data_IF_151269445478
#
_entry.id   IF_151269445478
#
_cell.length_a   1.000
_cell.length_b   1.000
_cell.length_c   1.000
_cell.angle_alpha   90.00
_cell.angle_beta   90.00
_cell.angle_gamma   90.00
#
_symmetry.space_group_name_H-M   'P 1'
#
loop_
_entity.id
_entity.type
_entity.pdbx_description
1 polymer ?
#
# COMPACT_ATOMS: atom_id res chain seq x y z
N UNK A 1 -27.85 -20.51 -20.94
CA UNK A 1 -26.77 -20.34 -19.34
C UNK A 1 -26.68 -19.87 -18.24
N UNK A 2 -27.79 -19.48 -17.57
CA UNK A 2 -27.72 -18.40 -16.85
C UNK A 2 -26.19 -18.48 -16.14
N UNK A 3 -25.23 -17.38 -16.11
CA UNK A 3 -24.51 -16.72 -15.22
C UNK A 3 -24.47 -16.73 -13.74
N UNK A 4 -24.50 -17.66 -12.74
CA UNK A 4 -24.67 -17.43 -11.52
C UNK A 4 -23.36 -16.39 -11.17
N UNK A 5 -23.46 -15.40 -10.06
CA UNK A 5 -22.89 -14.43 -9.84
C UNK A 5 -21.44 -15.36 -9.23
N UNK A 6 -20.34 -15.32 -9.17
CA UNK A 6 -19.41 -15.51 -8.19
C UNK A 6 -19.32 -14.60 -6.91
N UNK A 7 -19.50 -15.74 -6.01
CA UNK A 7 -19.57 -14.14 -5.17
C UNK A 7 -17.53 -14.04 -4.54
N UNK A 8 -17.70 -12.66 -5.04
CA UNK A 8 -16.61 -11.86 -4.66
C UNK A 8 -16.20 -11.72 -3.20
N UNK A 9 -16.21 -12.26 -2.49
CA UNK A 9 -16.27 -12.31 -0.78
C UNK A 9 -14.75 -13.06 -0.22
N UNK A 10 -13.96 -13.91 -1.16
CA UNK A 10 -12.70 -14.46 -0.68
C UNK A 10 -11.36 -13.81 -1.13
N UNK A 11 -11.13 -12.16 -1.20
CA UNK A 11 -9.65 -11.60 -1.25
C UNK A 11 -9.22 -11.14 0.07
N UNK A 12 -9.62 -10.80 0.99
CA UNK A 12 -9.36 -9.73 1.78
C UNK A 12 -9.22 -10.53 3.17
N UNK A 13 -9.50 -12.01 3.66
CA UNK A 13 -9.40 -12.82 4.99
C UNK A 13 -8.14 -13.50 4.32
N UNK A 14 -7.35 -13.89 3.04
CA UNK A 14 -5.94 -14.05 2.86
C UNK A 14 -5.06 -13.10 3.16
N UNK A 15 -5.63 -12.10 3.26
CA UNK A 15 -4.47 -10.81 3.27
C UNK A 15 -4.10 -10.48 4.74
N UNK A 16 -4.78 -11.11 6.00
CA UNK A 16 -4.53 -11.46 7.00
C UNK A 16 -3.69 -12.84 7.35
N UNK A 17 -3.49 -13.80 6.95
CA UNK A 17 -3.16 -15.10 6.74
C UNK A 17 -1.83 -14.83 7.89
N UNK A 18 -0.63 -14.01 7.88
CA UNK A 18 0.45 -13.39 8.50
C UNK A 18 -0.17 -12.97 10.01
N UNK A 19 -1.24 -12.70 10.28
CA UNK A 19 -1.91 -12.09 11.85
C UNK A 19 -2.56 -12.73 12.26
N UNK A 20 -3.17 -14.10 11.46
CA UNK A 20 -3.86 -15.28 11.98
C UNK A 20 -2.75 -16.52 12.91
N UNK A 21 -2.10 -16.00 11.49
CA UNK A 21 -0.30 -17.38 12.16
C UNK A 21 0.35 -16.51 13.28
N UNK A 22 0.19 -15.36 13.85
CA UNK A 22 1.30 -15.05 14.57
C UNK A 22 0.83 -15.45 15.78
N UNK A 23 1.87 -15.83 16.62
CA UNK A 23 2.25 -16.15 17.84
C UNK A 23 2.96 -15.61 19.28
N UNK A 24 2.87 -14.35 18.78
CA UNK A 24 3.56 -13.73 19.99
C UNK A 24 3.15 -11.66 19.43
N UNK A 25 3.00 -11.10 20.80
CA UNK A 25 2.81 -9.80 20.41
C UNK A 25 3.45 -9.35 19.14
N UNK A 26 4.59 -9.34 19.48
CA UNK A 26 5.50 -8.75 17.98
C UNK A 26 5.15 -8.95 16.97
N UNK A 27 4.77 -10.10 16.46
CA UNK A 27 4.33 -10.87 15.07
C UNK A 27 2.95 -10.50 14.32
N UNK A 28 2.11 -10.21 15.75
CA UNK A 28 0.59 -9.17 15.48
C UNK A 28 1.02 -7.96 15.01
N UNK A 29 1.68 -7.15 15.69
CA UNK A 29 2.24 -5.71 15.14
C UNK A 29 3.02 -5.73 14.01
N UNK A 30 4.04 -6.18 14.32
CA UNK A 30 4.31 -6.65 12.47
C UNK A 30 3.81 -6.99 11.54
N UNK A 31 2.57 -7.73 11.63
CA UNK A 31 1.67 -8.01 10.75
C UNK A 31 1.01 -6.91 10.40
N UNK A 32 0.51 -5.97 10.99
CA UNK A 32 -0.32 -5.15 11.20
C UNK A 32 0.54 -3.64 10.35
N UNK A 33 1.57 -3.93 10.54
CA UNK A 33 2.28 -2.88 10.05
C UNK A 33 2.38 -3.14 8.31
N UNK A 34 2.97 -4.03 8.36
CA UNK A 34 2.89 -4.66 6.51
C UNK A 34 1.72 -4.82 6.24
N UNK A 35 0.47 -4.57 6.77
CA UNK A 35 -0.76 -4.50 5.84
C UNK A 35 -0.75 -3.08 5.93
N UNK A 36 -0.64 -2.38 6.85
CA UNK A 36 -0.90 -0.93 7.36
C UNK A 36 0.02 -0.33 5.88
N UNK A 37 1.57 -0.58 5.59
CA UNK A 37 2.28 -0.10 4.82
C UNK A 37 2.27 -0.19 3.51
N UNK A 38 2.23 -1.72 3.43
CA UNK A 38 2.31 -2.25 1.85
C UNK A 38 0.49 -2.09 1.18
N UNK A 39 -0.22 -2.58 2.41
CA UNK A 39 -1.39 -2.57 1.33
C UNK A 39 -2.13 -1.48 1.56
N UNK A 40 -2.11 -0.98 2.61
CA UNK A 40 -2.97 0.45 2.72
C UNK A 40 -2.50 1.77 2.06
N UNK A 41 -0.93 1.13 2.04
CA UNK A 41 -0.14 2.54 1.40
C UNK A 41 -0.29 3.50 2.66
N UNK A 42 0.50 3.54 3.64
CA UNK A 42 0.37 4.19 5.11
C UNK A 42 1.62 4.25 5.38
N UNK A 43 2.59 5.63 5.66
CA UNK A 43 3.86 5.65 6.23
C UNK A 43 4.10 6.16 7.48
N UNK A 44 2.90 6.83 8.10
CA UNK A 44 2.76 7.71 9.55
C UNK A 44 1.73 7.00 10.48
N UNK A 45 1.43 5.84 11.09
CA UNK A 45 0.34 5.22 11.60
C UNK A 45 0.94 4.79 13.06
N UNK A 46 0.32 4.72 14.07
CA UNK A 46 -0.01 4.21 14.96
C UNK A 46 -0.90 3.23 15.28
N UNK A 47 -0.76 2.25 16.25
CA UNK A 47 -1.58 1.51 16.81
C UNK A 47 -1.72 1.67 18.22
N UNK A 48 -2.81 2.21 18.95
CA UNK A 48 -3.15 2.74 20.38
C UNK A 48 -4.16 1.72 21.06
N UNK A 49 -3.58 1.28 22.09
CA UNK A 49 -4.77 0.35 23.39
C UNK A 49 -5.06 1.50 24.20
N UNK A 50 -6.30 0.51 24.35
CA UNK A 50 -6.92 1.78 25.64
C UNK A 50 -7.05 1.02 27.22
N UNK A 51 -6.07 1.55 27.65
CA UNK A 51 -5.97 1.11 28.95
C UNK A 51 -6.88 1.31 30.14
N UNK A 52 -7.80 0.33 30.18
CA UNK A 52 -8.65 -0.01 30.90
C UNK A 52 -9.22 0.86 32.27
N UNK A 53 -8.31 0.83 33.11
CA UNK A 53 -8.25 1.47 34.44
C UNK A 53 -8.65 3.15 34.33
N UNK A 54 -8.04 3.98 33.19
CA UNK A 54 -7.92 5.11 33.36
C UNK A 54 -8.56 5.36 32.05
N UNK A 55 -8.73 5.14 30.90
CA UNK A 55 -9.61 5.12 29.69
C UNK A 55 -8.55 6.17 28.73
N UNK A 56 -7.25 5.85 28.65
CA UNK A 56 -6.28 6.37 28.54
C UNK A 56 -5.74 5.85 27.16
N UNK A 57 -5.65 6.31 25.63
CA UNK A 57 -4.74 5.67 24.75
C UNK A 57 -3.29 5.56 24.87
N UNK A 58 -2.61 4.46 24.99
CA UNK A 58 -1.10 4.42 24.74
C UNK A 58 -0.61 3.88 23.44
N UNK A 59 0.15 3.99 23.29
CA UNK A 59 0.99 3.63 21.91
C UNK A 59 1.55 2.25 22.01
N UNK A 60 0.49 1.20 21.77
CA UNK A 60 1.77 -0.38 21.35
C UNK A 60 2.26 -0.34 20.55
N UNK A 61 2.20 0.84 19.23
CA UNK A 61 2.74 0.34 17.95
C UNK A 61 3.06 1.94 17.17
N UNK A 62 4.35 2.10 16.46
CA UNK A 62 3.95 3.45 15.81
C UNK A 62 4.74 3.32 14.54
N UNK A 63 4.63 3.85 13.22
CA UNK A 63 5.44 3.55 12.37
C UNK A 63 5.54 5.46 11.81
N UNK A 64 6.95 5.74 11.77
CA UNK A 64 7.54 6.85 11.33
C UNK A 64 6.67 8.35 11.81
N UNK A 65 6.50 8.20 13.43
CA UNK A 65 5.92 9.03 14.06
C UNK A 65 6.64 9.54 15.66
N UNK A 66 7.05 10.79 15.70
CA UNK A 66 8.24 10.98 16.89
C UNK A 66 7.67 11.18 18.63
N UNK A 67 6.57 9.73 18.61
CA UNK A 67 5.81 8.97 19.79
C UNK A 67 6.59 8.01 20.23
N UNK A 68 7.06 7.54 21.25
CA UNK A 68 7.45 6.89 21.99
C UNK A 68 6.68 4.99 22.64
N UNK A 69 7.10 4.15 22.07
CA UNK A 69 6.30 3.11 22.59
C UNK A 69 6.00 2.71 24.09
N UNK A 70 4.91 2.82 24.77
CA UNK A 70 4.43 2.76 26.03
C UNK A 70 4.37 4.61 26.22
N UNK A 71 4.27 4.90 25.74
CA UNK A 71 4.37 6.45 26.27
C UNK A 71 2.02 6.81 25.64
N UNK A 72 1.84 7.65 26.86
CA UNK A 72 0.46 7.83 26.65
C UNK A 72 0.39 8.69 25.10
N UNK A 73 -0.80 8.59 24.63
CA UNK A 73 -1.44 9.26 23.21
C UNK A 73 -1.33 10.81 23.98
N UNK A 74 -0.32 11.65 23.17
CA UNK A 74 -0.59 12.79 23.89
C UNK A 74 -1.90 13.64 23.50
N UNK A 75 -2.77 13.83 22.78
CA UNK A 75 -4.75 14.23 23.03
C UNK A 75 -5.53 13.04 24.01
N UNK A 76 -6.34 13.72 24.52
CA UNK A 76 -7.19 13.37 25.54
C UNK A 76 -8.64 13.27 24.93
N UNK A 77 -8.90 13.92 23.26
CA UNK A 77 -9.86 14.35 22.71
C UNK A 77 -9.76 14.31 21.28
N UNK A 78 -10.38 14.52 20.55
CA UNK A 78 -10.52 14.30 19.27
C UNK A 78 -11.22 13.05 18.40
N UNK A 79 -10.81 12.98 16.66
CA UNK A 79 -11.31 11.95 16.25
C UNK A 79 -10.82 10.19 16.66
N UNK A 80 -9.47 9.94 17.14
CA UNK A 80 -9.19 9.05 17.31
C UNK A 80 -9.51 8.70 19.14
N UNK A 81 -10.17 9.35 19.90
CA UNK A 81 -10.30 9.50 21.45
C UNK A 81 -12.22 8.98 20.72
N UNK A 82 -12.94 9.50 20.10
CA UNK A 82 -14.35 9.05 19.68
C UNK A 82 -14.25 7.92 18.97
N UNK A 83 -13.02 7.48 18.11
CA UNK A 83 -13.25 5.76 17.60
C UNK A 83 -13.31 5.22 18.84
N UNK A 84 -12.24 5.39 19.56
CA UNK A 84 -11.96 4.42 21.21
C UNK A 84 -13.08 4.36 21.84
N UNK A 85 -13.70 5.31 21.80
CA UNK A 85 -15.40 5.26 23.12
C UNK A 85 -16.39 5.00 22.15
N UNK A 86 -16.47 5.55 21.11
CA UNK A 86 -17.67 5.40 20.18
C UNK A 86 -17.96 4.46 19.40
N UNK A 87 -16.39 3.73 19.10
CA UNK A 87 -16.51 2.62 18.18
C UNK A 87 -16.64 3.13 16.37
N UNK A 88 -16.61 4.71 15.95
CA UNK A 88 -17.15 4.71 15.21
C UNK A 88 -15.83 5.36 14.55
N UNK A 89 -15.67 4.39 13.06
CA UNK A 89 -14.52 4.48 12.06
C UNK A 89 -14.46 6.14 12.18
N UNK A 90 -13.32 7.21 11.84
CA UNK A 90 -12.93 7.97 10.41
C UNK A 90 -12.24 7.91 9.67
N UNK A 91 -12.78 8.03 8.59
CA UNK A 91 -12.07 8.19 7.21
C UNK A 91 -11.74 9.54 6.75
N UNK A 92 -11.18 10.23 6.19
CA UNK A 92 -10.95 11.59 5.66
C UNK A 92 -11.70 11.44 4.11
N UNK A 93 -12.89 11.92 3.99
CA UNK A 93 -13.27 11.53 2.73
C UNK A 93 -12.65 12.92 1.44
N UNK A 94 -12.40 12.59 0.32
CA UNK A 94 -11.94 13.16 -0.88
C UNK A 94 -12.01 14.88 -0.09
N UNK A 95 -11.00 15.81 0.03
CA UNK A 95 -10.90 16.75 1.03
C UNK A 95 -11.62 17.68 0.63
N UNK A 96 -12.62 18.49 1.54
CA UNK A 96 -12.77 19.22 1.86
C UNK A 96 -12.24 20.71 2.33
N UNK A 97 -12.13 21.54 1.69
CA UNK A 97 -11.61 22.78 2.76
C UNK A 97 -12.39 23.20 3.80
N UNK A 98 -12.23 23.22 4.84
CA UNK A 98 -12.99 23.24 6.13
C UNK A 98 -12.08 23.29 7.22
N UNK A 99 -12.11 24.49 7.61
CA UNK A 99 -10.93 24.58 8.77
C UNK A 99 -10.84 23.40 9.68
N UNK A 100 -9.62 22.41 9.72
CA UNK A 100 -9.12 21.62 10.52
C UNK A 100 -8.68 22.32 11.76
N UNK A 101 -9.60 22.21 12.69
CA UNK A 101 -8.83 22.34 13.89
C UNK A 101 -7.16 21.96 14.51
N UNK A 102 -6.88 22.89 14.39
CA UNK A 102 -5.13 22.52 14.37
C UNK A 102 -4.25 21.51 14.98
N UNK A 103 -4.67 20.74 15.43
CA UNK A 103 -4.51 20.04 16.64
C UNK A 103 -4.54 18.57 16.40
N UNK A 104 -5.06 17.81 15.23
CA UNK A 104 -5.36 16.57 15.24
C UNK A 104 -3.95 16.30 13.95
N UNK A 105 -2.85 16.22 13.99
CA UNK A 105 -1.80 15.80 13.32
C UNK A 105 -2.36 15.42 11.67
N UNK A 106 -2.75 15.95 11.03
CA UNK A 106 -3.12 15.36 9.27
C UNK A 106 -3.73 14.07 9.61
N UNK A 107 -4.44 13.78 10.30
CA UNK A 107 -5.25 12.51 10.60
C UNK A 107 -5.86 12.16 8.98
N UNK A 108 -5.62 11.19 8.18
CA UNK A 108 -6.35 10.27 7.18
C UNK A 108 -7.38 9.59 7.40
N UNK A 109 -7.25 8.69 8.49
CA UNK A 109 -8.19 7.98 9.08
C UNK A 109 -8.06 7.33 10.85
N UNK A 110 -8.99 6.94 10.90
CA UNK A 110 -8.88 5.78 12.55
C UNK A 110 -10.18 5.09 12.34
N UNK A 111 -9.70 3.71 12.42
CA UNK A 111 -10.21 2.59 12.82
C UNK A 111 -10.50 1.78 14.73
N UNK A 112 -11.45 1.66 15.24
CA UNK A 112 -11.70 0.86 16.40
C UNK A 112 -10.75 -0.61 16.19
N UNK A 113 -9.94 -0.98 17.13
CA UNK A 113 -9.40 -2.39 17.37
C UNK A 113 -10.53 -2.63 18.31
N UNK A 114 -10.87 -3.84 17.60
CA UNK A 114 -12.27 -4.77 18.38
C UNK A 114 -11.76 -6.21 18.73
N UNK A 115 -11.84 -6.24 19.76
CA UNK A 115 -12.11 -8.00 20.50
C UNK A 115 -13.89 -8.16 20.91
N UNK A 116 -14.98 -8.82 19.96
CA UNK A 116 -15.89 -9.34 19.41
C UNK A 116 -16.71 -7.59 19.17
N UNK A 117 -17.29 -7.56 19.99
CA UNK A 117 -18.18 -6.39 20.50
C UNK A 117 -17.23 -5.25 21.59
N UNK A 118 -16.26 -5.18 22.12
CA UNK A 118 -15.43 -4.55 22.55
C UNK A 118 -14.34 -3.90 22.01
N UNK A 119 -14.08 -2.53 22.52
CA UNK A 119 -12.63 -1.89 21.82
C UNK A 119 -11.52 -1.77 22.52
N UNK A 120 -10.68 -2.40 21.95
CA UNK A 120 -9.68 -2.63 23.28
C UNK A 120 -8.51 -1.74 22.51
N UNK A 121 -8.86 -0.52 21.63
CA UNK A 121 -7.51 0.65 20.82
C UNK A 121 -8.20 1.09 19.54
N UNK A 122 -7.42 1.73 19.01
CA UNK A 122 -7.80 2.60 17.66
C UNK A 122 -6.30 2.25 16.82
N UNK A 123 -6.73 2.09 15.46
CA UNK A 123 -5.65 2.09 14.42
C UNK A 123 -5.58 3.21 14.05
N UNK A 124 -5.07 4.38 14.11
CA UNK A 124 -4.86 5.66 13.65
C UNK A 124 -3.48 6.05 12.29
N UNK A 125 -3.90 6.26 11.05
CA UNK A 125 -3.47 6.72 10.34
C UNK A 125 -3.63 8.21 9.95
N UNK A 126 -2.04 8.75 9.38
CA UNK A 126 -1.38 10.33 10.02
C UNK A 126 -1.07 10.27 7.95
N UNK A 127 -0.25 10.00 7.63
CA UNK A 127 0.94 10.06 6.81
C UNK A 127 0.20 9.50 5.78
N UNK A 128 -0.01 9.33 4.55
CA UNK A 128 -0.53 8.39 3.49
C UNK A 128 0.92 8.45 2.49
N UNK A 129 1.11 7.18 1.95
CA UNK A 129 2.38 7.72 0.71
C UNK A 129 1.82 8.80 -0.27
N UNK A 130 3.04 9.36 -0.91
CA UNK A 130 2.84 10.26 -1.45
C UNK A 130 1.54 10.78 -2.55
N UNK A 131 1.34 9.39 -3.14
CA UNK A 131 0.70 8.59 -4.19
C UNK A 131 -0.99 8.57 -3.70
N UNK A 132 -0.97 7.87 -2.66
CA UNK A 132 -2.40 7.82 -1.85
C UNK A 132 -3.06 8.58 -1.47
N UNK A 133 -3.52 9.61 -2.26
CA UNK A 133 -4.37 11.05 -2.09
C UNK A 133 -5.62 11.14 -1.28
N UNK A 134 -6.19 9.96 -1.10
CA UNK A 134 -7.08 9.88 -0.12
C UNK A 134 -7.12 7.99 0.25
N UNK A 135 -8.32 7.60 1.24
CA UNK A 135 -8.22 6.06 1.77
C UNK A 135 -9.99 5.47 0.58
N UNK A 136 -9.85 4.47 -0.04
CA UNK A 136 -10.90 4.34 -0.06
C UNK A 136 -12.09 3.23 0.37
N UNK A 137 -12.89 3.21 -0.15
CA UNK A 137 -13.67 2.01 0.60
C UNK A 137 -13.45 0.57 1.09
N UNK A 138 -12.39 0.42 -0.16
CA UNK A 138 -11.20 -0.91 0.19
C UNK A 138 -10.41 -1.06 0.70
N UNK A 139 -9.76 0.12 1.19
CA UNK A 139 -8.86 0.47 2.46
C UNK A 139 -9.77 0.62 3.72
N UNK A 140 -11.09 0.91 3.51
CA UNK A 140 -11.68 1.28 5.24
C UNK A 140 -12.31 -0.28 5.27
N UNK A 141 -12.87 -1.31 4.71
CA UNK A 141 -13.24 -2.31 4.53
C UNK A 141 -11.29 -3.59 4.84
N UNK A 142 -10.75 -3.04 4.33
CA UNK A 142 -9.35 -3.83 4.46
C UNK A 142 -8.70 -3.73 6.05
N UNK A 143 -8.76 -2.03 6.80
CA UNK A 143 -8.43 -1.54 7.78
C UNK A 143 -9.67 -2.13 9.25
N UNK A 144 -11.14 -2.15 8.74
CA UNK A 144 -11.88 -2.60 9.76
C UNK A 144 -11.61 -4.33 9.97
N UNK A 145 -11.31 -4.94 8.94
CA UNK A 145 -11.22 -6.15 8.97
C UNK A 145 -9.81 -7.00 9.85
N UNK A 146 -8.87 -6.23 9.72
CA UNK A 146 -7.48 -5.68 10.42
C UNK A 146 -7.33 -5.49 11.64
N UNK A 147 -8.37 -4.33 12.12
CA UNK A 147 -8.75 -4.26 13.36
C UNK A 147 -9.33 -4.80 14.06
N UNK A 148 -9.99 -5.84 13.70
CA UNK A 148 -10.67 -6.28 14.44
C UNK A 148 -10.08 -7.98 14.52
N UNK A 149 -9.22 -8.32 13.80
CA UNK A 149 -8.12 -10.02 13.88
C UNK A 149 -7.33 -9.12 14.33
N UNK A 150 -6.65 -8.04 14.36
CA UNK A 150 -5.54 -7.67 15.36
C UNK A 150 -5.93 -7.34 16.62
N UNK A 151 -7.10 -6.67 17.45
CA UNK A 151 -7.65 -7.24 18.32
C UNK A 151 -7.91 -8.37 19.21
N UNK A 152 -8.49 -9.24 18.44
CA UNK A 152 -8.54 -11.14 18.80
C UNK A 152 -7.29 -10.95 19.15
N UNK A 153 -6.29 -11.01 18.34
CA UNK A 153 -4.54 -11.85 18.44
C UNK A 153 -3.89 -11.23 19.68
N UNK A 154 -4.15 -9.58 19.70
CA UNK A 154 -3.47 -9.30 20.87
C UNK A 154 -4.64 -10.03 22.10
N UNK A 155 -5.60 -9.83 22.36
CA UNK A 155 -6.12 -10.26 23.09
C UNK A 155 -5.68 -12.07 23.52
N UNK A 156 -5.91 -12.63 22.95
CA UNK A 156 -5.55 -14.10 23.17
C UNK A 156 -3.74 -14.24 24.21
N UNK A 157 -3.07 -13.06 23.12
CA UNK A 157 -1.49 -13.08 24.22
C UNK A 157 -1.65 -12.13 25.19
N UNK A 158 -2.65 -11.43 25.55
CA UNK A 158 -2.84 -10.99 27.29
C UNK A 158 -2.30 -11.84 27.96
N UNK A 159 -1.50 -11.43 29.10
CA UNK A 159 -1.52 -12.36 30.39
C UNK A 159 -2.63 -12.04 30.86
N UNK A 160 -3.42 -13.45 31.06
CA UNK A 160 -4.46 -14.03 32.27
C UNK A 160 -4.30 -13.29 33.63
N UNK A 161 -5.53 -12.52 33.58
CA UNK A 161 -5.73 -11.45 34.88
C UNK A 161 -5.86 -10.07 34.20
N UNK A 162 -5.18 -9.47 33.53
CA UNK A 162 -5.77 -7.54 33.44
C UNK A 162 -7.11 -7.13 33.98
N UNK A 163 -7.22 -6.23 34.33
CA UNK A 163 -8.59 -5.99 34.19
C UNK A 163 -9.40 -5.18 33.71
N UNK A 164 -10.55 -5.59 33.45
CA UNK A 164 -11.75 -5.88 32.33
C UNK A 164 -12.12 -4.24 32.15
N UNK A 165 -12.26 -3.47 31.33
CA UNK A 165 -12.62 -2.15 31.12
C UNK A 165 -14.37 -2.00 30.58
N UNK A 166 -14.70 -1.26 30.74
CA UNK A 166 -16.13 -0.51 30.57
C UNK A 166 -17.35 -1.09 29.25
N UNK A 167 -18.10 -1.77 29.34
CA UNK A 167 -18.97 -1.98 28.36
C UNK A 167 -18.81 -0.49 27.30
N UNK A 168 -19.23 -0.72 26.13
CA UNK A 168 -19.43 0.30 25.26
C UNK A 168 -20.74 1.01 25.28
N UNK A 169 -20.83 2.01 25.53
CA UNK A 169 -21.91 3.24 25.28
C UNK A 169 -22.41 3.21 24.03
N UNK A 170 -23.86 3.37 24.09
CA UNK A 170 -24.88 3.56 22.86
C UNK A 170 -24.41 4.43 22.29
N UNK A 171 -24.77 4.19 20.54
CA UNK A 171 -24.32 5.24 19.66
C UNK A 171 -25.26 6.48 19.67
N UNK A 172 -24.59 7.53 19.69
CA UNK A 172 -25.19 9.40 19.87
C UNK A 172 -24.86 9.37 18.04
N UNK A 173 -26.21 9.60 17.79
CA UNK A 173 -26.20 10.41 16.00
C UNK A 173 -25.98 11.80 15.95
N UNK A 174 -24.96 12.23 15.30
CA UNK A 174 -25.06 13.78 14.92
C UNK A 174 -26.34 13.80 13.78
N UNK A 175 -26.61 15.24 13.66
CA UNK A 175 -27.77 15.58 13.17
C UNK A 175 -27.25 16.05 11.35
N UNK A 176 -27.65 15.95 10.24
CA UNK A 176 -27.55 16.28 9.32
C UNK A 176 -27.88 17.36 8.77
N UNK A 177 -26.83 18.71 8.62
CA UNK A 177 -26.68 19.95 8.13
C UNK A 177 -26.32 19.64 6.06
N UNK A 178 -27.66 20.28 5.73
CA UNK A 178 -27.49 20.23 4.61
C UNK A 178 -26.37 21.68 3.63
N UNK A 179 -26.02 20.72 2.66
CA UNK A 179 -24.79 21.75 1.86
C UNK A 179 -25.56 22.14 0.56
N UNK A 180 -25.09 23.81 0.10
CA UNK A 180 -25.68 24.79 -0.76
C UNK A 180 -25.54 23.94 -2.32
N UNK A 181 -26.70 23.86 -3.43
CA UNK A 181 -25.84 23.92 -5.01
C UNK A 181 -25.43 25.14 -5.58
N UNK A 182 -24.36 24.79 -6.43
CA UNK A 182 -23.74 26.45 -7.09
C UNK A 182 -23.56 25.75 -8.32
N UNK A 183 -24.20 26.76 -9.07
CA UNK A 183 -24.31 26.95 -10.44
C UNK A 183 -23.65 26.84 -11.71
N UNK A 184 -23.84 26.64 -12.77
CA UNK A 184 -23.31 26.75 -14.26
C UNK A 184 -22.77 28.01 -14.56
N UNK A 185 -21.61 28.31 -15.12
CA UNK A 185 -20.81 29.33 -15.30
C UNK A 185 -20.21 28.87 -16.92
N UNK A 186 -20.61 29.38 -18.16
CA UNK A 186 -19.99 29.39 -19.18
C UNK A 186 -19.07 30.40 -19.30
N UNK A 187 -17.76 30.34 -20.51
CA UNK A 187 -17.36 31.60 -21.74
C UNK A 187 -16.13 30.83 -22.15
N UNK A 188 -15.92 30.60 -23.05
CA UNK A 188 -15.04 30.92 -24.14
C UNK A 188 -13.25 31.82 -24.27
N UNK A 189 -12.86 30.64 -25.28
CA UNK A 189 -11.19 30.62 -25.10
C UNK A 189 -10.97 31.68 -26.17
N UNK A 190 -9.59 31.48 -26.93
CA UNK A 190 -8.73 32.11 -27.90
C UNK A 190 -7.55 30.97 -28.14
N UNK A 191 -7.05 31.10 -29.13
CA UNK A 191 -5.76 30.00 -29.86
C UNK A 191 -4.87 30.52 -29.63
N UNK A 192 -3.69 29.07 -29.49
CA UNK A 192 -2.61 29.33 -29.77
C UNK A 192 -1.91 28.54 -30.54
N UNK A 193 -0.98 29.27 -31.58
CA UNK A 193 0.18 28.81 -32.92
C UNK A 193 0.97 27.63 -32.55
N UNK A 194 0.87 27.10 -33.42
CA UNK A 194 1.73 26.08 -34.07
C UNK A 194 3.25 26.43 -34.14
N UNK A 195 3.71 25.58 -32.94
CA UNK A 195 5.46 25.18 -32.73
C UNK A 195 5.72 24.33 -33.76
N UNK A 196 6.73 24.43 -34.57
CA UNK A 196 7.57 23.13 -35.19
C UNK A 196 7.92 21.55 -34.03
N UNK A 197 7.72 20.72 -34.19
CA UNK A 197 7.75 19.56 -33.91
C UNK A 197 9.04 19.32 -33.29
N UNK A 198 8.88 19.45 -31.84
CA UNK A 198 10.19 18.73 -30.79
C UNK A 198 9.59 17.44 -30.48
N UNK A 199 10.66 16.96 -30.46
CA UNK A 199 10.33 15.14 -30.47
C UNK A 199 9.65 15.35 -29.31
N UNK A 200 8.46 14.91 -29.29
CA UNK A 200 7.36 14.23 -28.41
C UNK A 200 7.85 13.83 -26.92
N UNK A 201 8.07 15.11 -26.08
CA UNK A 201 8.11 14.63 -24.41
C UNK A 201 7.25 13.55 -24.10
N UNK A 202 7.71 12.33 -23.52
CA UNK A 202 7.24 11.25 -23.11
C UNK A 202 6.12 11.32 -22.41
N UNK A 203 5.04 10.87 -22.59
CA UNK A 203 3.79 10.94 -21.79
C UNK A 203 4.53 10.15 -20.57
N UNK A 204 4.48 10.88 -18.93
CA UNK A 204 5.19 10.06 -17.77
C UNK A 204 3.54 9.49 -17.10
N UNK A 205 4.05 8.31 -17.29
CA UNK A 205 2.93 7.27 -16.32
C UNK A 205 3.56 6.92 -15.27
N UNK A 206 3.40 7.59 -13.29
CA UNK A 206 3.55 6.96 -12.42
C UNK A 206 2.75 5.43 -12.08
N UNK A 207 3.50 4.47 -11.93
CA UNK A 207 2.65 3.58 -11.47
C UNK A 207 3.20 2.72 -9.74
N UNK A 208 1.98 2.76 -9.52
CA UNK A 208 1.70 2.73 -7.99
C UNK A 208 1.98 1.16 -7.40
N UNK A 209 2.39 1.17 -6.51
CA UNK A 209 2.36 -0.50 -6.14
C UNK A 209 1.34 -1.05 -5.94
N UNK A 210 1.67 -2.29 -6.86
CA UNK A 210 -0.17 -3.37 -6.99
C UNK A 210 -0.43 -2.80 -8.20
N UNK A 211 0.20 -1.79 -8.72
CA UNK A 211 -0.49 -1.80 -10.27
C UNK A 211 0.77 -2.47 -11.41
N UNK A 212 0.15 -2.45 -12.76
CA UNK A 212 0.94 -3.01 -13.78
C UNK A 212 0.45 -1.88 -14.50
N UNK A 213 1.45 -1.91 -15.71
CA UNK A 213 1.29 -1.18 -16.70
C UNK A 213 2.15 -1.77 -18.59
N UNK A 214 1.32 -1.64 -19.47
CA UNK A 214 1.62 -2.70 -20.51
C UNK A 214 1.15 -1.43 -21.55
N UNK A 215 1.96 -0.95 -22.93
CA UNK A 215 1.71 -0.52 -23.98
C UNK A 215 2.86 -0.71 -25.42
N UNK A 216 2.29 -0.30 -26.35
CA UNK A 216 3.22 -0.51 -27.55
C UNK A 216 3.99 0.92 -27.65
N UNK A 217 5.13 0.99 -28.02
CA UNK A 217 5.63 2.11 -28.48
C UNK A 217 4.98 3.33 -29.14
N UNK A 218 4.22 2.39 -30.29
CA UNK A 218 3.09 2.98 -31.50
C UNK A 218 2.70 3.79 -30.51
N UNK A 219 2.26 4.07 -29.41
CA UNK A 219 0.69 4.19 -28.52
C UNK A 219 1.75 5.61 -28.23
N UNK A 220 3.03 6.28 -28.64
CA UNK A 220 3.87 7.70 -28.17
C UNK A 220 5.11 7.04 -27.36
N UNK A 221 5.74 7.82 -27.04
CA UNK A 221 6.62 7.87 -26.18
C UNK A 221 6.13 8.17 -24.71
N UNK A 222 6.05 7.06 -24.19
CA UNK A 222 5.48 5.94 -22.93
C UNK A 222 7.13 6.38 -21.79
N UNK A 223 6.67 6.89 -20.83
CA UNK A 223 8.07 6.67 -19.80
C UNK A 223 6.90 6.18 -18.50
N UNK A 224 7.56 5.08 -17.65
CA UNK A 224 6.83 4.44 -16.75
C UNK A 224 8.01 4.93 -15.39
N UNK A 225 7.24 5.60 -14.39
CA UNK A 225 7.97 6.03 -13.17
C UNK A 225 7.34 5.42 -11.92
N UNK A 226 8.08 4.91 -11.05
CA UNK A 226 8.08 4.74 -9.82
C UNK A 226 8.82 4.44 -9.08
N UNK A 227 8.22 4.33 -7.43
CA UNK A 227 9.80 4.43 -6.00
C UNK A 227 9.66 2.99 -5.51
N UNK A 228 10.53 2.44 -5.57
CA UNK A 228 10.90 1.31 -4.99
C UNK A 228 11.74 1.36 -3.32
N UNK A 229 11.38 0.60 -2.62
CA UNK A 229 11.38 0.47 -0.95
C UNK A 229 11.95 -1.63 -1.76
N UNK A 230 11.30 -2.25 -0.36
CA UNK A 230 11.27 -3.70 -0.46
C UNK A 230 10.39 -4.15 -1.10
N UNK A 231 9.98 -2.98 -1.80
CA UNK A 231 8.84 -3.86 -3.45
C UNK A 231 9.92 -3.83 -4.58
N UNK A 232 9.33 -4.75 -5.47
CA UNK A 232 10.05 -4.75 -6.79
C UNK A 232 9.75 -4.62 -8.23
N UNK A 233 9.80 -3.68 -9.14
CA UNK A 233 9.40 -3.85 -10.31
C UNK A 233 10.30 -4.34 -11.00
N UNK A 234 9.37 -5.42 -12.33
CA UNK A 234 9.64 -6.21 -12.86
C UNK A 234 9.28 -5.48 -14.52
N UNK A 235 10.45 -4.90 -15.25
CA UNK A 235 10.21 -4.42 -16.70
C UNK A 235 10.59 -5.25 -17.60
N UNK A 236 9.61 -5.47 -18.57
CA UNK A 236 9.48 -6.38 -19.86
C UNK A 236 9.86 -5.71 -20.69
N UNK A 237 10.56 -6.35 -22.07
CA UNK A 237 10.60 -5.34 -23.27
C UNK A 237 10.73 -6.64 -24.19
N UNK A 238 9.58 -6.23 -25.49
CA UNK A 238 9.85 -6.78 -26.86
C UNK A 238 10.52 -6.18 -27.58
N UNK A 239 11.90 -6.00 -28.42
CA UNK A 239 12.71 -4.98 -29.01
C UNK A 239 12.17 -5.12 -30.61
N UNK A 240 11.65 -6.44 -30.69
CA UNK A 240 11.33 -6.45 -32.32
C UNK A 240 9.67 -6.21 -32.39
N UNK A 241 8.86 -6.06 -31.81
CA UNK A 241 7.61 -5.04 -31.70
C UNK A 241 7.75 -3.70 -30.96
N UNK A 242 8.63 -3.50 -30.27
CA UNK A 242 8.66 -2.23 -29.10
C UNK A 242 7.24 -2.27 -27.90
N UNK A 243 6.89 -3.44 -27.66
CA UNK A 243 5.91 -3.54 -26.58
C UNK A 243 6.76 -3.56 -25.42
N UNK A 244 5.83 -3.27 -24.36
CA UNK A 244 6.49 -3.28 -22.81
C UNK A 244 5.97 -2.95 -21.73
N UNK A 245 6.43 -3.24 -20.73
CA UNK A 245 5.75 -2.78 -19.28
C UNK A 245 6.18 -3.02 -18.78
N UNK A 246 5.76 -2.80 -17.17
CA UNK A 246 6.29 -2.66 -15.97
C UNK A 246 5.11 -3.16 -14.97
N UNK A 247 5.61 -3.84 -13.96
CA UNK A 247 4.72 -4.45 -12.96
C UNK A 247 5.46 -3.42 -11.40
N UNK A 248 4.87 -3.63 -10.54
CA UNK A 248 5.62 -2.98 -9.29
C UNK A 248 5.10 -4.00 -8.46
N UNK A 249 4.89 -5.01 -7.88
CA UNK A 249 4.85 -5.69 -6.75
C UNK A 249 5.44 -5.99 -5.27
N UNK A 250 4.38 -6.28 -4.36
CA UNK A 250 5.35 -5.54 -3.05
C UNK A 250 5.28 -7.30 -2.19
N UNK A 251 4.80 -7.84 -2.22
CA UNK A 251 5.18 -8.94 -1.47
C UNK A 251 5.23 -10.47 -2.79
N UNK A 252 6.13 -11.03 -2.20
CA UNK A 252 6.87 -12.74 -3.18
C UNK A 252 5.71 -14.00 -3.49
N UNK A 253 4.84 -13.66 -2.64
CA UNK A 253 3.74 -14.86 -2.66
C UNK A 253 2.05 -14.42 -2.36
N UNK A 254 1.05 -14.58 -2.76
CA UNK A 254 -0.08 -14.77 -2.92
C UNK A 254 -0.56 -15.55 -2.05
N UNK A 255 -0.71 -15.02 -0.59
CA UNK A 255 -1.72 -16.25 0.70
C UNK A 255 -2.74 -17.00 -0.13
N UNK A 256 -3.23 -16.67 -1.14
CA UNK A 256 -4.76 -16.90 -1.54
C UNK A 256 -4.23 -17.51 -3.21
N UNK A 257 -3.19 -17.94 -3.53
CA UNK A 257 -2.70 -18.10 -4.64
C UNK A 257 -2.91 -17.06 -5.99
N UNK A 258 -2.03 -17.10 -6.40
CA UNK A 258 -1.52 -16.09 -7.70
C UNK A 258 -3.06 -15.23 -8.01
N UNK A 259 -4.32 -15.91 -8.33
CA UNK A 259 -5.08 -15.29 -9.02
C UNK A 259 -6.18 -14.39 -7.73
N UNK A 260 -5.63 -13.94 -6.87
CA UNK A 260 -6.19 -13.20 -5.93
C UNK A 260 -6.05 -12.35 -5.79
N UNK A 261 -4.87 -11.43 -5.64
CA UNK A 261 -4.13 -10.09 -5.83
C UNK A 261 -3.32 -10.28 -6.93
N UNK A 262 -3.20 -10.16 -8.12
CA UNK A 262 -2.17 -11.01 -8.80
C UNK A 262 -1.72 -9.56 -9.60
N UNK A 263 -1.63 -8.62 -9.07
CA UNK A 263 -0.61 -7.42 -8.84
C UNK A 263 0.08 -7.23 -7.82
N UNK A 264 -0.27 -7.33 -6.49
CA UNK A 264 0.77 -7.35 -5.54
C UNK A 264 1.32 -8.37 -5.15
N UNK A 265 1.22 -9.10 -5.37
CA UNK A 265 2.27 -10.46 -5.19
C UNK A 265 3.06 -10.93 -6.44
N UNK A 266 4.16 -11.24 -6.64
CA UNK A 266 5.21 -11.46 -7.47
C UNK A 266 5.10 -12.94 -8.47
N UNK A 267 4.31 -13.57 -7.76
CA UNK A 267 3.48 -15.33 -7.71
C UNK A 267 2.49 -15.08 -9.43
N UNK A 268 1.57 -13.66 -9.20
CA UNK A 268 0.59 -13.17 -9.76
C UNK A 268 1.07 -11.83 -10.66
N UNK A 269 2.16 -10.98 -10.47
CA UNK A 269 2.23 -10.11 -11.34
C UNK A 269 3.24 -10.10 -12.36
N UNK A 270 3.87 -11.02 -12.11
CA UNK A 270 4.72 -11.48 -13.22
C UNK A 270 4.22 -12.22 -14.49
N UNK A 271 3.66 -13.05 -13.84
CA UNK A 271 2.95 -13.85 -15.33
C UNK A 271 1.38 -12.82 -15.69
N UNK A 272 0.86 -12.07 -14.54
CA UNK A 272 0.28 -10.79 -15.24
C UNK A 272 0.64 -10.11 -16.59
N UNK A 273 1.78 -9.95 -16.27
CA UNK A 273 2.85 -9.00 -17.39
C UNK A 273 3.36 -9.69 -18.36
N UNK A 274 3.65 -10.92 -18.24
CA UNK A 274 3.80 -11.68 -19.72
C UNK A 274 2.23 -11.84 -20.25
N UNK A 275 1.15 -12.16 -19.79
CA UNK A 275 0.23 -12.15 -20.64
C UNK A 275 -0.55 -10.69 -21.00
N UNK A 276 -0.04 -9.73 -20.14
CA UNK A 276 -0.85 -8.67 -21.12
C UNK A 276 0.24 -8.16 -22.36
N UNK A 277 1.67 -8.75 -21.93
CA UNK A 277 2.63 -8.04 -22.99
C UNK A 277 2.11 -9.08 -23.89
N UNK A 278 1.31 -10.55 -23.82
CA UNK A 278 1.54 -11.23 -25.00
C UNK A 278 0.39 -11.07 -25.61
N UNK A 279 -1.00 -10.35 -25.10
CA UNK A 279 -1.86 -9.97 -25.54
C UNK A 279 -1.74 -8.60 -26.74
N UNK A 280 -1.07 -7.78 -26.55
CA UNK A 280 0.28 -6.91 -27.05
C UNK A 280 0.37 -7.42 -28.49
N UNK A 281 0.59 -9.10 -28.60
CA UNK A 281 1.00 -9.95 -29.62
C UNK A 281 2.55 -10.27 -29.37
N UNK A 282 3.15 -9.87 -28.18
CA UNK A 282 4.69 -10.43 -27.79
C UNK A 282 4.61 -12.07 -27.78
N UNK A 283 5.56 -12.32 -28.32
CA UNK A 283 5.96 -13.35 -27.48
C UNK A 283 6.93 -13.99 -26.51
N UNK A 284 6.82 -14.81 -25.08
CA UNK A 284 7.56 -15.06 -24.10
C UNK A 284 9.11 -14.87 -24.59
N UNK A 285 9.52 -15.78 -25.49
CA UNK A 285 10.85 -16.38 -25.95
C UNK A 285 11.62 -14.77 -26.72
N UNK A 286 10.62 -13.63 -27.05
CA UNK A 286 10.88 -12.25 -27.52
C UNK A 286 11.47 -11.13 -26.37
N UNK A 287 10.74 -11.93 -24.83
CA UNK A 287 10.66 -10.64 -23.91
C UNK A 287 12.30 -10.43 -23.52
N UNK A 288 12.73 -9.45 -23.16
CA UNK A 288 13.80 -9.03 -22.64
C UNK A 288 13.39 -8.70 -20.50
N UNK A 289 14.12 -8.97 -19.47
CA UNK A 289 13.70 -8.54 -17.79
C UNK A 289 14.90 -7.82 -17.91
N UNK A 290 14.49 -6.97 -16.80
CA UNK A 290 15.64 -5.91 -15.93
C UNK A 290 14.32 -5.99 -14.65
N UNK A 291 14.86 -6.17 -13.52
CA UNK A 291 14.55 -6.13 -12.00
C UNK A 291 15.19 -4.94 -11.22
N UNK A 292 14.39 -4.31 -10.72
CA UNK A 292 15.17 -3.05 -9.72
C UNK A 292 14.10 -3.47 -8.67
N UNK A 293 14.89 -3.08 -7.40
CA UNK A 293 14.08 -2.75 -6.23
C UNK A 293 14.56 -3.57 -5.05
N UNK A 294 13.71 -4.09 -3.62
CA UNK A 294 14.05 -5.35 -3.13
C UNK A 294 15.22 -4.63 -2.05
N UNK A 295 15.28 -3.29 -1.53
CA UNK A 295 16.19 -2.48 -0.87
C UNK A 295 15.35 -3.14 0.91
N UNK A 296 16.33 -3.81 1.77
CA UNK A 296 16.33 -3.34 3.05
C UNK A 296 16.35 -2.20 3.56
N UNK A 297 15.29 -1.70 3.55
CA UNK A 297 15.05 -0.06 4.19
C UNK A 297 14.65 -0.29 5.52
N UNK A 298 15.58 0.20 6.47
CA UNK A 298 15.25 0.05 8.04
C UNK A 298 15.78 -0.86 8.89
N UNK A 299 16.86 -2.04 7.90
CA UNK A 299 17.28 -3.31 8.86
C UNK A 299 18.15 -2.89 9.62
N UNK A 300 18.61 -3.27 11.17
CA UNK A 300 19.42 -2.62 11.94
C UNK A 300 20.69 -3.53 10.97
N UNK A 301 21.87 -3.27 11.80
CA UNK A 301 23.40 -3.91 11.16
C UNK A 301 23.34 -5.66 11.13
N UNK A 302 22.47 -6.47 11.02
CA UNK A 302 22.81 -7.65 10.69
C UNK A 302 22.86 -8.14 9.52
N UNK A 303 23.48 -8.22 8.67
CA UNK A 303 23.66 -9.59 7.35
C UNK A 303 22.71 -10.49 7.49
N UNK A 304 22.46 -11.57 8.74
CA UNK A 304 21.52 -12.58 8.27
C UNK A 304 20.14 -12.21 8.44
N UNK A 305 19.57 -10.93 8.34
CA UNK A 305 18.29 -10.03 8.86
C UNK A 305 17.91 -9.54 7.41
N UNK A 306 19.24 -9.15 6.83
CA UNK A 306 18.44 -8.48 5.09
C UNK A 306 18.47 -9.49 4.21
N UNK A 307 19.24 -10.41 4.38
CA UNK A 307 19.16 -12.11 3.63
C UNK A 307 18.22 -12.93 4.05
N UNK A 308 16.98 -12.62 4.65
CA UNK A 308 15.84 -13.02 4.96
C UNK A 308 14.53 -11.65 4.97
N UNK A 309 15.52 -10.87 4.55
CA UNK A 309 13.97 -9.68 4.77
C UNK A 309 12.94 -9.92 3.51
N UNK A 310 12.07 -8.78 3.51
CA UNK A 310 10.98 -9.35 2.76
C UNK A 310 11.81 -8.56 1.28
N UNK A 311 12.40 -7.61 0.76
CA UNK A 311 13.01 -6.96 -0.17
C UNK A 311 13.63 -8.35 -0.88
N UNK A 312 15.00 -9.00 0.16
CA UNK A 312 15.63 -10.09 -0.53
C UNK A 312 14.46 -11.18 -1.00
N UNK A 313 13.01 -11.70 -0.63
CA UNK A 313 12.54 -12.55 -0.64
C UNK A 313 11.53 -12.09 -2.13
N UNK A 314 11.54 -10.91 -1.82
CA UNK A 314 10.74 -10.13 -3.51
C UNK A 314 11.84 -10.43 -4.24
N UNK A 315 12.98 -10.23 -4.51
CA UNK A 315 13.56 -10.35 -5.66
C UNK A 315 14.03 -11.66 -6.02
N UNK A 316 14.21 -12.44 -4.93
CA UNK A 316 14.41 -14.09 -5.39
C UNK A 316 12.89 -14.35 -5.90
N UNK A 317 11.92 -13.79 -5.55
CA UNK A 317 10.84 -14.40 -6.18
C UNK A 317 10.42 -14.19 -7.83
N UNK A 318 11.27 -12.98 -7.83
CA UNK A 318 11.51 -12.17 -9.36
C UNK A 318 12.31 -12.95 -10.13
N UNK A 319 13.43 -13.66 -9.78
CA UNK A 319 14.26 -14.46 -10.92
C UNK A 319 14.02 -15.76 -10.94
N UNK A 320 13.22 -16.33 -9.84
CA UNK A 320 12.71 -17.38 -10.17
C UNK A 320 11.50 -17.88 -11.48
N UNK A 321 10.60 -16.98 -10.91
CA UNK A 321 9.52 -16.47 -11.81
C UNK A 321 9.78 -16.80 -13.20
N UNK A 322 10.71 -15.19 -13.55
CA UNK A 322 11.61 -15.03 -14.65
C UNK A 322 12.24 -16.07 -15.54
N UNK A 323 12.53 -17.29 -14.39
CA UNK A 323 13.55 -18.63 -14.85
C UNK A 323 12.84 -19.23 -15.18
N UNK A 324 11.63 -19.77 -14.65
CA UNK A 324 10.04 -20.87 -14.94
C UNK A 324 9.80 -20.06 -16.84
N UNK A 325 9.71 -18.79 -16.34
CA UNK A 325 9.37 -18.05 -17.91
C UNK A 325 10.00 -18.44 -18.90
N UNK A 326 11.34 -18.71 -18.80
CA UNK A 326 12.17 -18.76 -19.69
C UNK A 326 12.73 -17.36 -20.29
N UNK A 327 12.44 -16.08 -19.72
CA UNK A 327 12.74 -14.70 -19.76
C UNK A 327 14.01 -14.95 -19.15
N UNK A 328 14.90 -14.11 -20.00
CA UNK A 328 16.21 -13.74 -19.50
C UNK A 328 16.57 -12.08 -19.03
N UNK A 329 16.59 -12.23 -17.97
CA UNK A 329 17.56 -11.15 -16.96
C UNK A 329 18.71 -10.13 -17.54
N UNK A 330 18.13 -9.04 -18.16
CA UNK A 330 19.40 -8.08 -19.09
C UNK A 330 19.90 -6.81 -18.08
N UNK A 331 19.63 -6.52 -17.24
CA UNK A 331 19.78 -5.51 -15.83
C UNK A 331 18.93 -5.96 -14.50
N UNK A 332 19.98 -5.95 -13.66
CA UNK A 332 19.72 -5.98 -12.61
C UNK A 332 19.49 -4.77 -11.84
N UNK A 333 18.90 -4.07 -10.60
CA UNK A 333 19.21 -2.90 -9.91
C UNK A 333 18.33 -3.14 -8.70
N UNK A 334 18.66 -4.27 -7.64
CA UNK A 334 18.33 -4.79 -6.76
C UNK A 334 18.75 -4.95 -5.16
N UNK A 335 18.60 -5.12 -4.08
CA UNK A 335 18.88 -5.12 -2.84
C UNK A 335 19.23 -3.73 -2.89
N UNK A 336 20.48 -3.49 -1.32
CA UNK A 336 21.06 -2.80 -1.07
C UNK A 336 20.34 -1.54 0.24
N UNK A 337 20.16 -0.30 1.25
CA UNK A 337 19.73 0.00 2.05
C UNK A 337 18.66 0.90 1.61
N UNK A 338 18.50 1.65 0.80
CA UNK A 338 17.80 2.89 0.34
C UNK A 338 17.44 2.38 -0.86
N UNK A 339 15.61 3.31 -0.86
CA UNK A 339 14.50 3.34 -1.61
C UNK A 339 15.34 4.08 -3.21
N UNK A 340 14.88 3.87 -4.01
CA UNK A 340 15.30 4.11 -5.54
C UNK A 340 13.91 4.38 -6.60
N UNK A 341 14.12 5.72 -7.29
CA UNK A 341 12.82 5.83 -8.47
C UNK A 341 13.36 5.32 -9.61
N UNK A 342 12.86 4.28 -9.86
CA UNK A 342 12.76 3.53 -11.79
C UNK A 342 12.40 4.44 -12.53
N UNK A 343 12.42 5.05 -13.75
CA UNK A 343 11.85 5.02 -15.24
C UNK A 343 12.45 4.16 -16.24
N UNK A 344 11.41 3.84 -16.90
CA UNK A 344 11.69 2.82 -17.91
C UNK A 344 10.80 3.27 -19.00
N UNK A 345 11.48 3.26 -20.02
CA UNK A 345 10.68 4.26 -21.23
C UNK A 345 10.68 3.00 -22.07
N UNK A 346 8.66 3.33 -23.02
CA UNK A 346 8.44 1.93 -23.53
C UNK A 346 8.93 2.33 -24.96
N UNK A 347 9.89 3.18 -25.43
CA UNK A 347 10.10 3.30 -26.87
C UNK A 347 11.47 2.77 -27.02
N UNK A 348 12.59 2.21 -26.42
CA UNK A 348 13.40 1.43 -26.33
C UNK A 348 14.13 0.53 -25.07
N UNK A 349 12.95 0.38 -24.33
CA UNK A 349 13.37 -0.69 -23.03
C UNK A 349 14.64 -0.29 -21.96
N UNK A 350 15.10 1.40 -22.10
CA UNK A 350 16.03 1.45 -20.96
C UNK A 350 15.41 1.88 -19.86
N UNK A 351 15.93 1.67 -19.04
CA UNK A 351 15.57 1.70 -17.90
C UNK A 351 16.78 2.82 -16.78
N UNK A 352 16.45 3.86 -16.09
CA UNK A 352 17.04 4.38 -15.31
C UNK A 352 16.82 4.62 -14.02
N UNK A 353 17.37 4.51 -13.11
CA UNK A 353 17.28 4.07 -11.67
C UNK A 353 18.32 5.51 -11.32
N UNK A 354 17.57 6.25 -10.16
CA UNK A 354 17.93 7.40 -9.05
C UNK A 354 18.05 6.66 -7.56
N UNK A 355 19.03 6.85 -6.94
CA UNK A 355 18.76 6.56 -5.39
C UNK A 355 18.12 7.66 -4.90
N UNK A 356 17.30 7.29 -3.87
CA UNK A 356 16.94 8.98 -3.06
C UNK A 356 17.52 8.62 -1.48
N UNK A 357 17.49 9.96 -1.15
CA UNK A 357 18.25 10.31 0.45
C UNK A 357 19.73 10.08 0.26
N UNK A 358 20.52 10.70 -0.53
CA UNK A 358 21.86 11.02 -0.48
C UNK A 358 21.89 12.61 -0.57
N UNK A 359 22.92 12.87 0.05
CA UNK A 359 23.60 14.52 -0.13
C UNK A 359 24.15 14.43 -1.26
N UNK A 360 24.06 15.41 -2.47
CA UNK A 360 24.85 15.26 -3.81
C UNK A 360 26.44 15.57 -3.14
#
# INVERSE_FOLDING_TARGET
MRTTPVPMALPLTAMLGPLRAARTRTEVLGAVEEVVCQLVGCEEFALLELDAASGALVVAHQVGLKVGSGSPWPTARGLIHQAARAGVPYIAGRSFGGEASSDEWNLSGCVPVRDGTRICGVLALFRLLPHKRQLTQADADLLSLLAQEAGRALKVLEPAGAPQPLAAAAPVRPPLAALPRAAAGTFVGTAHTLVPAAEPTPSLVYLHPGELYSAAAASGAVEVSTILGSCVAVCLWDSRLRVGGVNHYLLPTSPGGPDAAPHRYGDGAIPALVDALQALGSRRSQLQAKVFGGASVGAGPGAAEAANGVGARNVQQALRMLAVAGIPVVEEGVGGSRSRKLRFRLSDGVASVKVLGGAA
#
